data_IF_005054709873
#
_entry.id   IF_005054709873
#
_cell.length_a   1.000
_cell.length_b   1.000
_cell.length_c   1.000
_cell.angle_alpha   90.00
_cell.angle_beta   90.00
_cell.angle_gamma   90.00
#
_symmetry.space_group_name_H-M   'P 1'
#
loop_
_entity.id
_entity.type
_entity.pdbx_description
1 polymer ?
#
# COMPACT_ATOMS: atom_id res chain seq x y z
N UNK A 1 16.88 15.24 13.76
CA UNK A 1 15.84 16.36 12.64
C UNK A 1 14.78 15.59 12.89
N UNK A 2 13.64 16.18 12.84
CA UNK A 2 11.93 15.91 13.38
C UNK A 2 11.62 15.56 11.43
N UNK A 3 10.63 14.96 11.37
CA UNK A 3 9.85 14.46 9.89
C UNK A 3 8.67 15.66 10.50
N UNK A 4 7.71 16.08 9.56
CA UNK A 4 7.24 16.95 9.38
C UNK A 4 5.45 16.47 9.68
N UNK A 5 5.08 15.30 8.65
CA UNK A 5 4.29 15.05 8.78
C UNK A 5 3.84 13.77 9.51
N UNK A 6 4.80 12.58 9.15
CA UNK A 6 5.08 11.65 9.82
C UNK A 6 5.55 10.96 11.40
N UNK A 7 4.25 10.33 11.77
CA UNK A 7 4.17 10.33 13.21
C UNK A 7 3.95 8.83 13.35
N UNK A 8 4.91 8.12 14.58
CA UNK A 8 4.92 6.96 14.57
C UNK A 8 3.00 6.28 14.98
N UNK A 9 2.92 5.29 13.89
CA UNK A 9 1.63 4.35 13.98
C UNK A 9 1.50 3.34 15.01
N UNK A 10 0.35 3.85 15.40
CA UNK A 10 -0.67 2.82 16.60
C UNK A 10 -1.01 1.65 16.12
N UNK A 11 -0.95 0.36 16.76
CA UNK A 11 -1.92 -0.31 16.25
C UNK A 11 -3.22 -0.57 16.68
N UNK A 12 -4.02 -1.11 16.13
CA UNK A 12 -5.38 -0.92 16.84
C UNK A 12 -5.45 -2.03 17.97
N UNK A 13 -5.56 -2.08 19.37
CA UNK A 13 -5.60 -3.21 20.04
C UNK A 13 -6.97 -3.88 19.92
N UNK A 14 -7.13 -5.47 19.95
CA UNK A 14 -8.03 -6.08 19.35
C UNK A 14 -8.38 -7.73 18.85
N UNK A 15 -7.25 -7.69 18.35
CA UNK A 15 -7.16 -9.03 17.26
C UNK A 15 -5.52 -9.58 17.55
N UNK A 16 -4.88 -10.81 17.97
CA UNK A 16 -4.03 -11.22 17.53
C UNK A 16 -3.58 -11.42 15.87
N UNK A 17 -5.13 -11.40 15.10
CA UNK A 17 -4.43 -11.30 13.56
C UNK A 17 -5.19 -10.26 13.04
N UNK A 18 -4.25 -9.99 12.09
CA UNK A 18 -4.56 -8.79 11.08
C UNK A 18 -5.33 -9.03 10.03
N UNK A 19 -6.65 -8.39 10.27
CA UNK A 19 -7.91 -8.99 9.03
C UNK A 19 -7.33 -8.47 7.76
N UNK A 20 -7.03 -9.86 7.04
CA UNK A 20 -6.45 -9.71 5.53
C UNK A 20 -7.80 -10.03 4.50
N UNK A 21 -8.94 -9.27 5.30
CA UNK A 21 -9.96 -9.55 4.05
C UNK A 21 -9.52 -8.26 3.03
N UNK A 22 -10.20 -8.55 2.01
CA UNK A 22 -9.88 -7.74 0.63
C UNK A 22 -11.55 -7.32 0.08
N UNK A 23 -12.36 -7.54 1.45
CA UNK A 23 -13.42 -7.05 1.02
C UNK A 23 -13.56 -5.68 1.75
N UNK A 24 -13.86 -4.62 1.84
CA UNK A 24 -13.74 -3.36 2.39
C UNK A 24 -15.05 -2.26 2.29
N UNK A 25 -16.04 -2.41 2.69
CA UNK A 25 -16.63 -1.20 2.88
C UNK A 25 -17.78 -1.68 1.55
N UNK A 26 -17.67 -2.73 0.71
CA UNK A 26 -18.67 -3.14 -0.09
C UNK A 26 -17.60 -3.50 -1.45
N UNK A 27 -16.33 -2.39 -1.31
CA UNK A 27 -15.65 -2.56 -2.68
C UNK A 27 -14.66 -4.12 -2.52
N UNK A 28 -14.41 -4.29 -3.59
CA UNK A 28 -13.70 -5.72 -3.63
C UNK A 28 -11.55 -5.13 -4.08
N UNK A 29 -11.06 -5.33 -3.01
CA UNK A 29 -9.57 -4.62 -3.83
C UNK A 29 -8.64 -5.87 -3.68
N UNK A 30 -7.93 -5.62 -4.47
CA UNK A 30 -6.40 -7.02 -4.74
C UNK A 30 -5.74 -7.23 -3.34
N UNK A 31 -6.17 -6.55 -2.60
CA UNK A 31 -5.05 -7.05 -1.27
C UNK A 31 -5.81 -6.20 0.07
N UNK A 32 -5.79 -6.27 0.92
CA UNK A 32 -6.07 -6.08 2.09
C UNK A 32 -6.15 -4.45 2.55
N UNK A 33 -7.44 -3.83 2.67
CA UNK A 33 -6.82 -2.01 2.80
C UNK A 33 -5.99 -1.86 3.86
N UNK A 34 -5.46 -2.88 4.90
CA UNK A 34 -4.21 -2.40 5.72
C UNK A 34 -2.94 -2.22 4.74
N UNK A 35 -2.93 -3.07 3.79
CA UNK A 35 -1.71 -2.58 2.61
C UNK A 35 -1.62 -1.41 2.24
N UNK A 36 -3.03 -0.48 1.40
CA UNK A 36 -3.08 0.52 1.28
C UNK A 36 -2.76 1.58 2.13
N UNK A 37 -3.05 1.16 3.32
CA UNK A 37 -2.79 2.28 4.32
C UNK A 37 -1.76 2.33 4.38
N UNK A 38 -0.74 1.15 4.83
CA UNK A 38 0.89 1.36 4.28
C UNK A 38 1.27 1.86 3.75
N UNK A 39 1.15 2.07 2.33
CA UNK A 39 1.49 2.01 1.17
C UNK A 39 1.19 3.69 1.21
N UNK A 40 -0.10 4.79 1.35
CA UNK A 40 -0.38 6.06 1.76
C UNK A 40 0.69 6.55 2.97
N UNK A 41 1.35 5.74 3.83
CA UNK A 41 2.17 6.45 5.28
C UNK A 41 3.53 5.92 4.78
N UNK A 42 4.03 5.15 3.87
CA UNK A 42 4.81 5.30 2.86
C UNK A 42 5.55 6.57 1.92
N UNK A 43 4.74 6.70 1.03
CA UNK A 43 4.45 8.31 0.37
C UNK A 43 4.62 8.79 1.03
N UNK A 44 3.68 9.24 2.13
CA UNK A 44 4.05 10.73 3.11
C UNK A 44 5.22 10.91 4.43
N UNK A 45 5.80 9.62 4.31
CA UNK A 45 7.36 9.27 4.85
C UNK A 45 8.13 9.70 3.84
N UNK A 46 8.19 9.47 2.53
CA UNK A 46 9.04 9.53 1.27
C UNK A 46 9.08 11.31 1.11
N UNK A 47 8.07 11.76 0.57
CA UNK A 47 7.38 13.22 0.78
C UNK A 47 8.47 13.96 2.08
N UNK A 48 8.21 13.87 3.22
CA UNK A 48 8.89 14.10 4.34
C UNK A 48 10.56 13.67 3.96
N UNK A 49 10.60 12.87 3.66
CA UNK A 49 12.10 12.72 3.33
C UNK A 49 12.87 13.64 2.61
N UNK A 50 11.83 14.08 1.23
CA UNK A 50 12.53 14.73 0.02
C UNK A 50 12.64 16.52 0.91
N UNK A 51 11.31 16.73 1.45
CA UNK A 51 11.57 17.99 2.04
C UNK A 51 12.18 18.18 2.87
N UNK A 52 12.77 16.86 4.22
CA UNK A 52 13.60 17.60 5.04
C UNK A 52 14.80 16.96 4.64
N UNK A 53 14.84 16.84 3.14
CA UNK A 53 16.76 16.29 2.50
C UNK A 53 17.18 15.37 3.44
N UNK A 54 16.36 13.78 3.79
CA UNK A 54 17.10 12.94 4.57
C UNK A 54 17.95 12.53 3.26
N UNK A 55 19.22 12.12 3.93
CA UNK A 55 20.06 11.00 3.04
C UNK A 55 19.40 9.57 3.53
N UNK A 56 19.52 8.63 2.30
CA UNK A 56 19.33 7.33 2.70
C UNK A 56 20.17 6.30 1.93
N UNK A 57 20.53 5.32 2.62
CA UNK A 57 21.62 4.57 1.57
C UNK A 57 20.64 3.34 0.53
N UNK A 58 21.32 4.01 -0.65
CA UNK A 58 21.24 2.91 -1.49
C UNK A 58 21.38 1.52 -1.34
N UNK A 59 20.32 0.34 -1.95
CA UNK A 59 20.75 -0.92 -1.24
C UNK A 59 22.17 -1.74 -2.38
N UNK A 60 21.60 -0.96 -3.97
CA UNK A 60 22.21 -1.68 -4.79
C UNK A 60 24.18 -1.19 -4.83
N UNK A 61 24.11 0.80 -4.77
CA UNK A 61 25.33 1.26 -4.51
C UNK A 61 25.83 1.36 -3.31
N UNK A 62 25.44 1.27 -1.83
CA UNK A 62 25.53 1.60 -1.00
C UNK A 62 25.57 3.36 -0.64
N UNK A 63 25.75 3.94 -1.69
CA UNK A 63 25.79 5.58 -1.28
C UNK A 63 25.10 6.08 -0.82
N UNK A 64 24.96 7.64 -0.21
CA UNK A 64 23.87 8.26 0.26
C UNK A 64 23.00 8.52 -0.79
N UNK A 65 21.85 8.59 -0.73
CA UNK A 65 21.09 9.31 -2.06
C UNK A 65 20.12 10.49 -1.20
N UNK A 66 19.84 10.92 -1.77
CA UNK A 66 18.84 11.87 -1.76
C UNK A 66 17.14 11.96 -2.12
N UNK A 67 16.36 11.04 -1.65
CA UNK A 67 15.12 10.47 -2.39
C UNK A 67 14.58 12.00 -3.05
N UNK A 68 13.76 11.70 -4.10
CA UNK A 68 12.93 12.27 -4.94
C UNK A 68 11.83 11.93 -5.37
N UNK A 69 10.59 12.12 -4.72
CA UNK A 69 9.10 11.93 -5.19
C UNK A 69 9.10 11.79 -6.83
N UNK A 70 8.44 10.79 -7.69
CA UNK A 70 8.17 10.83 -8.96
C UNK A 70 6.80 11.43 -9.13
N UNK A 71 6.97 12.41 -9.67
CA UNK A 71 5.88 13.33 -9.83
C UNK A 71 4.62 12.47 -10.68
N UNK A 72 5.30 12.12 -11.79
CA UNK A 72 4.49 11.55 -12.59
C UNK A 72 3.70 10.49 -12.28
N UNK A 73 4.32 9.24 -11.93
CA UNK A 73 3.31 8.16 -11.12
C UNK A 73 2.75 8.68 -10.21
N UNK A 74 2.91 9.77 -9.42
CA UNK A 74 1.93 10.40 -8.41
C UNK A 74 0.89 11.20 -8.88
N UNK A 75 0.56 11.95 -10.17
CA UNK A 75 0.05 12.65 -10.50
C UNK A 75 -1.48 12.87 -10.17
N UNK A 76 -2.22 11.26 -10.04
CA UNK A 76 -3.29 11.60 -9.70
C UNK A 76 -4.25 11.63 -8.60
N UNK A 77 -2.84 11.38 -7.66
CA UNK A 77 -2.92 11.03 -6.21
C UNK A 77 -3.06 12.13 -5.05
N UNK A 78 -2.63 13.67 -5.56
CA UNK A 78 -2.99 14.66 -5.25
C UNK A 78 -1.40 14.44 -4.02
N UNK A 79 -0.40 14.95 -3.90
CA UNK A 79 0.48 14.33 -3.25
C UNK A 79 0.27 15.95 -1.87
N UNK A 80 -0.53 17.06 -2.19
CA UNK A 80 -0.23 17.83 -1.09
C UNK A 80 -1.46 16.86 0.01
N UNK A 81 -2.78 16.93 -0.76
CA UNK A 81 -3.16 16.27 0.20
C UNK A 81 -2.87 14.81 1.18
N UNK A 82 -1.76 14.09 0.67
CA UNK A 82 -1.65 13.10 1.12
C UNK A 82 -0.57 13.78 2.62
N UNK A 83 0.23 15.04 2.64
CA UNK A 83 0.61 15.24 2.91
C UNK A 83 0.12 15.72 4.97
N UNK A 84 -0.84 16.05 4.57
CA UNK A 84 -2.33 16.48 5.49
C UNK A 84 -3.45 15.83 5.94
N UNK A 85 -3.95 14.69 5.06
CA UNK A 85 -5.24 14.51 5.02
C UNK A 85 -5.05 12.95 6.12
N UNK A 86 -6.16 12.69 6.31
CA UNK A 86 -5.93 11.46 7.20
C UNK A 86 -6.09 10.45 6.16
N UNK A 87 -5.98 8.90 5.98
CA UNK A 87 -6.19 8.13 4.83
C UNK A 87 -7.07 7.71 4.49
N UNK A 88 -8.36 7.93 5.73
CA UNK A 88 -9.51 7.47 5.32
C UNK A 88 -10.41 8.94 4.44
N UNK A 89 -9.86 9.55 5.12
CA UNK A 89 -10.53 10.86 3.72
C UNK A 89 -10.08 10.61 2.44
N UNK A 90 -8.64 10.81 2.34
CA UNK A 90 -7.74 10.72 0.89
C UNK A 90 -8.67 9.12 -0.04
N UNK A 91 -8.64 8.01 0.94
CA UNK A 91 -9.07 7.23 0.24
C UNK A 91 -10.58 7.00 -0.49
N UNK A 92 -11.20 7.89 0.45
CA UNK A 92 -12.92 7.71 0.06
C UNK A 92 -13.35 8.48 -1.11
N UNK A 93 -12.13 9.66 -1.54
CA UNK A 93 -12.03 10.69 -2.70
C UNK A 93 -11.35 9.57 -3.80
N UNK A 94 -10.32 9.01 -3.74
CA UNK A 94 -9.14 8.50 -4.32
C UNK A 94 -9.25 6.60 -4.45
N UNK A 95 -10.15 6.35 -4.19
CA UNK A 95 -10.46 4.50 -4.25
C UNK A 95 -10.85 4.09 -5.28
N UNK A 96 -11.55 5.10 -6.36
CA UNK A 96 -12.10 4.65 -7.78
C UNK A 96 -10.54 4.43 -8.67
N UNK A 97 -9.31 4.54 -8.32
CA UNK A 97 -8.12 4.69 -8.47
C UNK A 97 -7.58 2.82 -8.26
N UNK A 98 -7.84 1.84 -7.05
CA UNK A 98 -7.64 1.08 -6.25
C UNK A 98 -8.46 -0.07 -6.61
N UNK A 99 -10.22 0.25 -6.83
CA UNK A 99 -11.48 -0.53 -6.42
C UNK A 99 -11.20 -1.16 -8.07
N UNK A 100 -11.94 -2.64 -8.27
CA UNK A 100 -11.69 -3.33 -9.25
C UNK A 100 -13.40 -2.79 -9.68
N UNK A 101 -13.70 -2.25 -10.56
CA UNK A 101 -15.15 -2.07 -11.18
C UNK A 101 -15.68 -2.83 -11.13
N UNK A 102 -17.11 -2.53 -10.00
CA UNK A 102 -17.86 -3.56 -9.99
C UNK A 102 -18.85 -3.70 -11.48
N UNK A 103 -19.24 -5.03 -12.23
CA UNK A 103 -20.40 -4.98 -13.41
C UNK A 103 -21.24 -4.82 -12.43
N UNK A 104 -21.54 -3.59 -13.75
CA UNK A 104 -23.00 -2.44 -13.26
C UNK A 104 -24.16 -3.03 -14.21
N UNK A 105 -25.08 -2.74 -13.82
CA UNK A 105 -26.12 -3.56 -14.95
C UNK A 105 -26.72 -1.91 -15.22
N UNK A 106 -27.03 -1.94 -16.60
CA UNK A 106 -26.86 -0.77 -17.42
C UNK A 106 -28.37 -0.65 -18.12
N UNK A 107 -29.45 -0.03 -18.23
CA UNK A 107 -30.77 -0.09 -18.87
C UNK A 107 -30.54 0.69 -20.38
N UNK A 108 -29.47 1.52 -20.63
CA UNK A 108 -29.20 1.94 -21.77
C UNK A 108 -27.87 2.18 -22.29
N UNK A 109 -27.53 1.05 -23.45
CA UNK A 109 -26.12 1.17 -24.30
C UNK A 109 -26.07 2.74 -24.66
N UNK A 110 -24.93 3.16 -24.51
CA UNK A 110 -24.06 4.15 -24.87
C UNK A 110 -22.50 2.82 -25.54
N UNK A 111 -22.57 3.47 -26.91
CA UNK A 111 -21.48 2.93 -27.82
C UNK A 111 -20.01 3.58 -27.43
N UNK A 112 -19.82 1.90 -26.45
CA UNK A 112 -18.10 2.06 -25.86
C UNK A 112 -17.84 0.46 -25.95
N UNK A 113 -17.77 0.00 -27.01
CA UNK A 113 -17.65 -1.63 -27.09
C UNK A 113 -16.28 -1.88 -27.50
N UNK A 114 -15.25 -0.97 -27.31
CA UNK A 114 -13.92 -0.91 -27.16
C UNK A 114 -13.71 -1.08 -25.43
N UNK A 115 -14.52 -1.13 -24.92
CA UNK A 115 -14.08 -0.77 -23.12
C UNK A 115 -15.23 -1.66 -22.45
N UNK A 116 -16.10 -2.53 -22.95
CA UNK A 116 -17.16 -3.11 -22.15
C UNK A 116 -17.87 -4.32 -23.51
N UNK A 117 -17.86 -5.63 -22.37
CA UNK A 117 -18.67 -6.60 -23.22
C UNK A 117 -20.28 -6.54 -23.43
N UNK A 118 -20.93 -6.50 -24.05
CA UNK A 118 -22.45 -6.13 -23.79
C UNK A 118 -23.03 -7.80 -23.96
N UNK A 119 -23.74 -8.37 -22.74
CA UNK A 119 -24.29 -9.95 -22.56
C UNK A 119 -25.70 -9.21 -23.03
N UNK A 120 -26.13 -9.86 -23.79
CA UNK A 120 -27.71 -10.08 -23.64
C UNK A 120 -27.92 -11.82 -22.80
N UNK A 121 -28.56 -11.61 -21.49
CA UNK A 121 -29.35 -12.94 -21.16
C UNK A 121 -30.39 -12.93 -21.02
N UNK A 122 -30.89 -14.08 -21.19
CA UNK A 122 -32.15 -14.12 -21.50
C UNK A 122 -32.79 -14.40 -19.80
N UNK A 123 -34.18 -13.74 -19.86
CA UNK A 123 -34.53 -13.63 -18.47
C UNK A 123 -34.63 -15.40 -17.70
N UNK A 124 -34.79 -16.10 -18.53
CA UNK A 124 -35.45 -17.66 -18.11
C UNK A 124 -33.72 -18.30 -17.99
N UNK A 125 -32.56 -17.61 -18.33
CA UNK A 125 -31.42 -18.47 -18.70
C UNK A 125 -30.77 -19.23 -16.93
N UNK A 126 -30.69 -20.47 -17.56
CA UNK A 126 -29.91 -21.00 -16.14
C UNK A 126 -28.54 -20.05 -15.37
N UNK A 127 -28.19 -19.88 -14.31
CA UNK A 127 -26.79 -19.19 -13.74
C UNK A 127 -25.58 -19.65 -13.95
N UNK A 128 -25.80 -21.35 -14.17
CA UNK A 128 -24.73 -22.16 -14.53
C UNK A 128 -24.56 -21.91 -15.99
N UNK A 129 -25.00 -21.82 -17.12
CA UNK A 129 -24.68 -21.68 -18.53
C UNK A 129 -24.05 -20.18 -18.59
N UNK A 130 -24.79 -19.34 -17.90
CA UNK A 130 -24.66 -17.74 -18.01
C UNK A 130 -23.45 -17.62 -17.25
N UNK A 131 -23.33 -18.56 -16.55
CA UNK A 131 -21.48 -18.40 -15.66
C UNK A 131 -20.53 -19.00 -16.34
N UNK A 132 -20.56 -19.90 -17.25
CA UNK A 132 -20.29 -20.66 -18.40
C UNK A 132 -19.45 -19.54 -19.28
N UNK A 133 -20.52 -19.16 -19.81
CA UNK A 133 -20.45 -18.06 -20.87
C UNK A 133 -19.32 -16.94 -20.82
N UNK A 134 -20.16 -16.50 -19.12
CA UNK A 134 -19.12 -15.36 -18.66
C UNK A 134 -17.21 -15.73 -18.26
N UNK A 135 -17.35 -16.45 -18.05
CA UNK A 135 -16.04 -17.27 -17.69
C UNK A 135 -14.84 -17.41 -18.55
N UNK A 136 -15.92 -17.79 -20.17
CA UNK A 136 -15.01 -18.03 -21.89
C UNK A 136 -14.54 -16.26 -22.20
N UNK A 137 -15.51 -15.41 -21.52
CA UNK A 137 -15.72 -14.00 -22.29
C UNK A 137 -14.29 -13.47 -21.53
N UNK A 138 -14.51 -13.81 -19.99
CA UNK A 138 -13.28 -12.88 -19.03
C UNK A 138 -12.10 -13.99 -19.54
N UNK A 139 -11.18 -12.73 -20.11
CA UNK A 139 -9.58 -13.16 -19.80
C UNK A 139 -9.02 -13.44 -18.74
N UNK A 140 -9.32 -14.51 -17.54
CA UNK A 140 -8.86 -14.50 -16.57
C UNK A 140 -8.12 -13.36 -15.60
N UNK A 141 -8.96 -13.29 -14.43
CA UNK A 141 -8.62 -12.28 -13.52
C UNK A 141 -8.08 -11.32 -13.51
N UNK A 142 -8.01 -10.30 -14.80
CA UNK A 142 -7.59 -8.87 -15.09
C UNK A 142 -8.11 -8.34 -14.26
N UNK A 143 -7.55 -7.82 -13.13
CA UNK A 143 -8.19 -7.24 -12.11
C UNK A 143 -7.67 -5.48 -12.51
N UNK A 144 -9.67 -5.04 -13.14
CA UNK A 144 -9.36 -3.35 -13.74
C UNK A 144 -8.70 -2.26 -13.06
N UNK A 145 -8.28 -2.34 -11.77
CA UNK A 145 -7.58 -1.24 -11.35
C UNK A 145 -6.43 -0.69 -11.59
N UNK A 146 -6.51 0.77 -11.80
CA UNK A 146 -5.87 1.66 -12.93
C UNK A 146 -4.09 1.23 -11.71
N UNK A 147 -4.40 0.77 -10.66
CA UNK A 147 -3.44 0.50 -9.88
C UNK A 147 -3.10 -0.44 -8.73
N UNK A 148 -2.74 -1.40 -9.25
CA UNK A 148 -2.25 -2.72 -8.92
C UNK A 148 -1.64 -3.29 -7.71
N UNK A 149 -1.72 -4.19 -6.63
CA UNK A 149 -0.84 -4.61 -5.78
C UNK A 149 -0.19 -5.46 -7.12
N UNK A 150 1.68 -5.87 -7.17
CA UNK A 150 2.16 -6.86 -7.34
C UNK A 150 2.65 -7.38 -6.64
N UNK A 151 3.63 -6.90 -5.80
CA UNK A 151 4.08 -7.62 -4.40
C UNK A 151 3.64 -7.16 -3.54
N UNK A 152 4.05 -8.84 -2.90
CA UNK A 152 3.44 -9.50 -1.38
C UNK A 152 4.28 -8.70 0.05
N UNK A 153 3.75 -7.51 0.37
CA UNK A 153 4.00 -7.35 1.46
C UNK A 153 3.05 -7.88 2.76
N UNK A 154 3.69 -8.06 3.69
CA UNK A 154 2.79 -8.30 4.93
C UNK A 154 2.57 -7.27 6.34
N UNK A 155 1.56 -6.92 6.37
CA UNK A 155 1.30 -5.53 6.76
C UNK A 155 1.81 -5.69 8.21
N UNK A 156 2.58 -6.10 9.28
CA UNK A 156 3.23 -6.39 10.11
C UNK A 156 4.51 -5.69 10.28
N UNK A 157 4.81 -7.02 9.71
CA UNK A 157 6.70 -6.02 8.91
C UNK A 157 6.72 -5.37 8.29
N UNK A 158 5.95 -4.77 7.52
CA UNK A 158 5.78 -3.32 6.99
C UNK A 158 5.73 -2.24 7.76
N UNK A 159 4.44 -2.37 9.00
CA UNK A 159 4.07 -1.69 9.70
C UNK A 159 5.62 -1.36 10.71
N UNK A 160 6.11 -2.29 11.21
CA UNK A 160 7.38 -2.60 11.95
C UNK A 160 8.21 -1.63 11.53
N UNK A 161 8.75 -1.60 9.78
CA UNK A 161 9.85 -1.00 9.62
C UNK A 161 9.27 0.52 9.64
N UNK A 162 8.03 1.05 9.07
CA UNK A 162 7.79 2.52 9.49
C UNK A 162 7.70 3.15 10.32
N UNK A 163 7.29 2.30 11.10
CA UNK A 163 7.67 3.01 13.06
C UNK A 163 8.76 2.56 13.14
N UNK A 164 9.94 1.96 12.70
CA UNK A 164 11.12 1.84 13.08
C UNK A 164 12.08 2.87 13.15
N UNK A 165 11.70 2.89 11.59
CA UNK A 165 12.40 4.59 10.74
C UNK A 165 12.06 5.63 11.71
N UNK A 166 10.60 6.04 11.69
CA UNK A 166 10.12 6.91 12.03
C UNK A 166 10.64 7.60 13.91
N UNK A 167 10.56 6.46 14.64
CA UNK A 167 11.40 6.62 15.81
C UNK A 167 12.92 7.00 15.82
N UNK A 168 13.77 6.37 14.97
CA UNK A 168 15.17 6.35 14.42
C UNK A 168 14.98 7.71 14.03
N UNK A 169 14.52 8.45 13.45
CA UNK A 169 13.95 9.86 12.99
C UNK A 169 13.89 10.51 14.24
N UNK A 170 12.86 10.59 15.05
CA UNK A 170 12.69 10.91 16.39
C UNK A 170 13.66 10.97 17.74
N UNK A 171 15.00 10.64 17.38
CA UNK A 171 16.08 10.28 17.49
C UNK A 171 16.00 9.16 18.85
N UNK A 172 15.40 7.99 19.06
CA UNK A 172 15.78 6.66 19.47
C UNK A 172 16.89 6.18 19.05
N UNK A 173 17.43 5.05 20.38
CA UNK A 173 17.99 4.44 19.93
C UNK A 173 18.29 3.26 19.40
N UNK A 174 18.92 2.75 19.42
CA UNK A 174 18.68 0.89 18.59
C UNK A 174 18.20 0.09 19.88
N UNK A 175 18.37 0.47 20.94
CA UNK A 175 18.04 -0.28 22.10
C UNK A 175 16.22 -0.32 22.60
N UNK A 176 16.08 1.02 22.78
CA UNK A 176 15.43 1.76 22.93
C UNK A 176 13.95 1.52 21.94
N UNK A 177 14.27 1.28 20.64
CA UNK A 177 13.22 1.12 19.71
C UNK A 177 13.42 -0.55 19.38
N UNK A 178 14.06 -1.69 20.08
CA UNK A 178 13.93 -2.71 20.69
C UNK A 178 12.46 -2.64 21.52
N UNK A 179 13.06 -2.01 22.23
CA UNK A 179 11.91 -2.22 23.77
C UNK A 179 10.42 -1.69 23.08
N UNK A 180 10.55 -0.43 22.47
CA UNK A 180 9.44 0.16 22.11
C UNK A 180 8.89 -1.12 20.87
N UNK A 181 8.94 -1.60 20.25
CA UNK A 181 8.73 -2.85 19.30
C UNK A 181 8.26 -4.04 20.18
N UNK A 182 8.73 -4.49 21.18
CA UNK A 182 8.43 -5.24 22.64
C UNK A 182 7.22 -4.60 22.66
N UNK A 183 6.77 -3.73 23.15
CA UNK A 183 5.86 -2.95 24.16
C UNK A 183 4.72 -3.20 23.17
N UNK A 184 5.04 -2.37 21.61
CA UNK A 184 3.55 -1.95 20.99
C UNK A 184 3.25 -2.91 19.98
N UNK A 185 4.04 -4.21 19.57
CA UNK A 185 3.55 -5.16 19.07
C UNK A 185 3.05 -6.55 19.52
N UNK A 186 3.58 -6.73 21.45
CA UNK A 186 3.45 -7.27 22.10
C UNK A 186 2.36 -8.45 22.29
N UNK A 187 0.90 -8.31 21.65
CA UNK A 187 -0.18 -8.86 21.59
C UNK A 187 0.11 -9.41 19.69
N UNK A 188 0.71 -9.61 19.34
CA UNK A 188 0.88 -9.71 17.70
C UNK A 188 1.65 -11.05 17.46
N UNK A 189 1.07 -11.64 16.97
CA UNK A 189 2.22 -13.03 16.37
C UNK A 189 3.34 -12.95 15.47
N UNK A 190 3.64 -11.73 15.23
CA UNK A 190 4.89 -11.47 14.40
C UNK A 190 5.98 -11.87 14.45
N UNK A 191 7.33 -11.96 14.09
CA UNK A 191 8.65 -12.26 14.62
C UNK A 191 8.87 -10.61 14.87
N UNK A 192 9.05 -10.91 16.05
CA UNK A 192 9.99 -9.42 16.83
C UNK A 192 11.79 -9.22 16.98
N UNK A 193 12.05 -8.15 16.44
CA UNK A 193 13.99 -8.46 16.60
C UNK A 193 14.19 -8.60 17.86
N UNK A 194 15.44 -9.26 17.97
CA UNK A 194 15.65 -9.46 19.48
C UNK A 194 17.09 -8.15 19.49
N UNK A 195 17.07 -7.85 20.83
CA UNK A 195 18.66 -6.93 21.04
C UNK A 195 19.43 -7.85 21.00
N UNK A 196 20.65 -7.70 20.14
CA UNK A 196 21.79 -8.13 19.73
C UNK A 196 22.82 -6.60 20.87
N UNK A 197 23.80 -7.37 21.66
CA UNK A 197 24.43 -5.90 21.81
C UNK A 197 25.12 -5.07 20.95
N UNK A 198 24.63 -5.15 19.42
CA UNK A 198 25.30 -4.16 18.27
C UNK A 198 24.23 -3.49 17.66
N UNK A 199 22.81 -4.22 17.98
CA UNK A 199 21.81 -3.54 17.53
C UNK A 199 21.42 -4.05 15.44
N UNK A 200 22.46 -5.07 15.27
CA UNK A 200 21.94 -5.30 13.97
C UNK A 200 20.96 -5.73 13.40
N UNK A 201 20.30 -6.75 14.19
CA UNK A 201 18.44 -6.74 13.67
C UNK A 201 17.71 -5.28 13.98
N UNK A 202 18.22 -4.45 14.59
CA UNK A 202 17.47 -2.84 14.04
C UNK A 202 18.26 -2.25 12.95
N UNK A 203 19.70 -2.22 12.83
CA UNK A 203 19.82 -1.91 12.07
C UNK A 203 19.57 -2.27 10.27
N UNK A 204 19.33 -3.90 10.44
CA UNK A 204 18.79 -4.48 9.16
C UNK A 204 17.54 -4.04 8.78
N UNK A 205 16.37 -3.79 10.12
CA UNK A 205 15.26 -3.50 9.80
C UNK A 205 15.17 -1.92 9.11
N UNK A 206 16.04 -1.06 9.11
CA UNK A 206 16.46 0.29 9.06
C UNK A 206 16.42 0.30 7.54
N UNK A 207 17.68 -0.62 6.99
CA UNK A 207 18.25 -0.74 5.80
C UNK A 207 16.99 -1.24 4.87
N UNK A 208 16.38 -2.20 5.34
CA UNK A 208 15.47 -2.87 4.28
C UNK A 208 13.81 -1.96 4.64
N UNK A 209 13.97 -0.59 5.22
CA UNK A 209 12.87 0.29 5.52
C UNK A 209 13.65 1.35 4.46
N UNK A 210 14.58 1.98 4.17
CA UNK A 210 14.96 2.56 3.53
C UNK A 210 15.41 2.60 2.11
N UNK A 211 15.20 1.30 1.82
CA UNK A 211 14.99 0.24 0.38
C UNK A 211 13.74 0.51 0.08
N UNK A 212 12.61 0.42 1.07
CA UNK A 212 11.46 0.66 0.71
C UNK A 212 10.74 1.86 0.71
N UNK A 213 11.61 2.97 1.33
CA UNK A 213 11.15 4.35 0.92
C UNK A 213 12.08 4.50 -0.39
N UNK A 214 12.85 4.46 -0.51
CA UNK A 214 13.60 4.38 -2.63
C UNK A 214 12.43 3.57 -3.10
N UNK A 215 12.12 2.83 -2.97
CA UNK A 215 10.75 1.43 -3.82
C UNK A 215 10.10 2.33 -3.86
N UNK A 216 9.30 2.97 -3.08
CA UNK A 216 8.00 3.96 -2.80
C UNK A 216 8.10 4.97 -3.50
N UNK A 217 9.34 6.18 -3.29
CA UNK A 217 9.66 7.26 -4.45
C UNK A 217 9.30 6.84 -5.68
N UNK A 218 9.53 5.82 -6.55
CA UNK A 218 9.71 5.30 -7.73
C UNK A 218 8.71 4.47 -8.02
N UNK A 219 7.44 4.68 -7.10
CA UNK A 219 6.10 3.56 -7.35
C UNK A 219 6.46 2.46 -7.45
N UNK A 220 7.24 1.95 -7.12
CA UNK A 220 7.80 0.53 -6.78
C UNK A 220 7.90 -0.50 -5.10
N UNK A 221 6.43 0.52 -4.26
CA UNK A 221 6.19 0.46 -3.40
C UNK A 221 5.71 -1.29 -3.65
N UNK A 222 5.17 -2.06 -4.52
CA UNK A 222 4.20 -2.88 -4.84
C UNK A 222 3.04 -2.42 -5.55
N UNK A 223 2.86 -1.33 -5.66
CA UNK A 223 1.70 -1.33 -6.57
C UNK A 223 2.42 -0.77 -7.60
N UNK A 224 1.52 -1.39 -9.26
CA UNK A 224 2.01 -1.01 -10.14
C UNK A 224 0.82 -0.06 -11.20
N UNK A 225 1.32 1.06 -12.13
CA UNK A 225 0.10 1.10 -13.01
C UNK A 225 0.20 0.72 -13.86
N UNK A 226 -1.38 -0.14 -14.37
CA UNK A 226 -1.24 -0.82 -14.89
C UNK A 226 -1.53 -0.43 -16.24
N UNK A 227 -0.79 -0.61 -17.32
CA UNK A 227 -1.53 0.06 -18.53
C UNK A 227 -2.75 0.09 -18.92
N UNK A 228 -3.60 1.20 -19.18
CA UNK A 228 -4.43 1.37 -19.80
C UNK A 228 -4.88 -0.37 -20.70
N UNK A 229 -5.97 -1.00 -20.55
CA UNK A 229 -6.53 -2.08 -21.78
C UNK A 229 -6.92 -0.92 -22.44
N UNK A 230 -6.52 -0.06 -23.34
CA UNK A 230 -6.78 0.83 -24.65
C UNK A 230 -7.84 -0.18 -25.71
#
# INVERSE_FOLDING_TARGET
MLLTYSKPLNLTIGNARVNFNKTFKGDVLKRSIQLYRMWFFFVRLTIDCDENQITLIDPDTKQKIKVKVDQEFYEEWDLERIKTDTFDLWWNDKKSLFIQTEPTVIDKIKDDSDRYFYLKIHKGSKITDVTKVIKKMIVKDSYSSKFGFTKQHKYLPTHMKYNVFVWNKMGFNRKQICELIGTNYKHYTARKPKWDDQGNSIRRILRNTESLIIDTSLGNFGIKREKPIY
#
